data_IF_202433417430
#
_entry.id   IF_202433417430
#
_cell.length_a   1.000
_cell.length_b   1.000
_cell.length_c   1.000
_cell.angle_alpha   90.00
_cell.angle_beta   90.00
_cell.angle_gamma   90.00
#
_symmetry.space_group_name_H-M   'P 1'
#
loop_
_entity.id
_entity.type
_entity.pdbx_description
1 polymer ?
#
# COMPACT_ATOMS: atom_id res chain seq x y z
N UNK A 1 22.31 -26.00 -7.14
CA UNK A 1 21.73 -24.85 -6.65
C UNK A 1 23.06 -23.84 -5.96
N UNK A 2 23.08 -22.98 -7.38
CA UNK A 2 23.81 -21.78 -7.37
C UNK A 2 23.40 -20.84 -7.89
N UNK A 3 22.26 -20.38 -7.57
CA UNK A 3 21.71 -19.18 -7.90
C UNK A 3 20.06 -18.87 -7.28
N UNK A 4 19.94 -19.23 -6.25
CA UNK A 4 19.26 -18.11 -5.13
C UNK A 4 19.72 -17.37 -3.91
N UNK A 5 20.51 -17.60 -4.02
CA UNK A 5 21.24 -17.23 -2.47
C UNK A 5 21.25 -15.87 -2.33
N UNK A 6 21.02 -14.89 -3.64
CA UNK A 6 21.61 -13.29 -3.43
C UNK A 6 20.64 -12.83 -3.34
N UNK A 7 19.33 -13.23 -3.48
CA UNK A 7 18.07 -12.66 -3.27
C UNK A 7 17.47 -11.83 -2.15
N UNK A 8 18.14 -12.76 -1.15
CA UNK A 8 17.81 -11.97 -0.01
C UNK A 8 18.60 -11.75 1.26
N UNK A 9 19.91 -11.25 0.85
CA UNK A 9 20.65 -10.84 1.40
C UNK A 9 20.56 -9.58 1.91
N UNK A 10 20.38 -9.53 3.15
CA UNK A 10 19.84 -8.13 3.67
C UNK A 10 21.48 -7.52 4.11
N UNK A 11 22.33 -8.20 4.12
CA UNK A 11 23.75 -6.88 4.29
C UNK A 11 23.86 -5.84 3.01
N UNK A 12 22.81 -6.61 1.76
CA UNK A 12 23.22 -5.13 0.78
C UNK A 12 22.29 -4.50 0.77
N UNK A 13 21.21 -4.12 1.92
CA UNK A 13 19.95 -3.30 2.10
C UNK A 13 20.69 -1.97 2.67
N UNK A 14 20.70 -0.94 2.26
CA UNK A 14 20.32 0.61 2.68
C UNK A 14 19.00 0.85 3.57
N UNK A 15 19.10 0.59 4.72
CA UNK A 15 18.06 0.91 5.66
C UNK A 15 17.82 2.54 5.87
N UNK A 16 18.63 3.33 5.18
CA UNK A 16 18.53 4.79 4.93
C UNK A 16 17.39 4.77 3.76
N UNK A 17 17.08 4.46 3.02
CA UNK A 17 16.68 4.55 1.86
C UNK A 17 15.35 3.57 1.43
N UNK A 18 13.85 4.28 1.72
CA UNK A 18 12.85 3.73 1.87
C UNK A 18 12.35 2.62 0.70
N UNK A 19 13.02 3.41 -0.38
CA UNK A 19 12.61 2.10 -1.40
C UNK A 19 13.03 1.40 -1.25
N UNK A 20 14.67 1.02 -0.83
CA UNK A 20 15.19 -0.24 -0.77
C UNK A 20 14.61 -0.96 0.16
N UNK A 21 14.19 -0.56 1.48
CA UNK A 21 13.62 -1.44 2.24
C UNK A 21 12.34 -2.34 1.67
N UNK A 22 11.75 -1.26 1.43
CA UNK A 22 10.27 -1.87 0.60
C UNK A 22 10.14 -2.69 -0.36
N UNK A 23 11.02 -2.68 -1.11
CA UNK A 23 11.44 -4.03 -2.37
C UNK A 23 12.04 -5.06 -1.95
N UNK A 24 12.66 -4.81 -0.50
CA UNK A 24 13.29 -5.91 0.05
C UNK A 24 12.58 -6.50 0.85
N UNK A 25 11.46 -5.87 1.18
CA UNK A 25 10.15 -6.10 1.91
C UNK A 25 9.45 -7.28 1.57
N UNK A 26 8.49 -6.54 -0.24
CA UNK A 26 8.24 -7.32 -0.87
C UNK A 26 9.05 -8.45 -1.63
N UNK A 27 10.44 -8.71 -1.88
CA UNK A 27 10.98 -9.96 -1.71
C UNK A 27 11.14 -11.00 -1.04
N UNK A 28 10.64 -10.11 0.32
CA UNK A 28 10.36 -11.14 2.01
C UNK A 28 9.40 -12.10 1.53
N UNK A 29 8.30 -10.94 1.04
CA UNK A 29 7.00 -11.42 1.30
C UNK A 29 6.76 -12.61 -0.07
N UNK A 30 7.16 -12.19 -1.48
CA UNK A 30 7.09 -13.35 -2.19
C UNK A 30 7.69 -14.55 -2.30
N UNK A 31 8.83 -14.92 -1.54
CA UNK A 31 10.08 -15.91 -1.07
C UNK A 31 8.87 -16.20 0.12
N UNK A 32 8.67 -16.15 1.19
CA UNK A 32 7.74 -16.49 1.78
C UNK A 32 6.08 -17.29 1.43
N UNK A 33 5.50 -16.57 0.34
CA UNK A 33 4.52 -17.01 -0.59
C UNK A 33 5.06 -18.26 -1.10
N UNK A 34 6.30 -18.36 -1.78
CA UNK A 34 6.79 -19.20 -2.43
C UNK A 34 7.37 -20.53 -1.82
N UNK A 35 7.55 -20.22 -0.66
CA UNK A 35 7.77 -21.30 0.50
C UNK A 35 6.26 -21.86 1.57
N UNK A 36 5.58 -21.47 1.05
CA UNK A 36 3.79 -21.76 1.33
C UNK A 36 3.89 -21.41 3.08
N UNK A 37 4.30 -20.23 3.53
CA UNK A 37 4.55 -19.54 4.82
C UNK A 37 3.23 -19.06 5.47
N UNK A 38 2.53 -18.71 4.77
CA UNK A 38 1.40 -18.52 4.80
C UNK A 38 -0.08 -19.73 4.78
N UNK A 39 0.37 -20.69 4.41
CA UNK A 39 -0.51 -21.58 4.76
C UNK A 39 -0.06 -23.06 5.50
N UNK A 40 1.15 -22.85 5.31
CA UNK A 40 1.64 -24.39 6.62
C UNK A 40 0.96 -24.09 8.32
N UNK A 41 0.62 -25.25 8.38
CA UNK A 41 0.25 -25.90 10.09
C UNK A 41 1.33 -26.33 10.54
N UNK A 42 2.28 -26.74 9.80
CA UNK A 42 3.72 -27.89 10.31
C UNK A 42 4.83 -27.25 10.92
N UNK A 43 5.59 -28.04 11.12
CA UNK A 43 7.17 -27.73 11.16
C UNK A 43 7.85 -26.90 10.18
N UNK A 44 8.44 -26.28 10.29
CA UNK A 44 8.87 -25.59 9.25
C UNK A 44 10.24 -26.26 8.71
N UNK A 45 10.25 -26.01 7.38
CA UNK A 45 11.57 -26.62 7.13
C UNK A 45 12.82 -25.82 6.95
N UNK A 46 13.50 -26.12 6.22
CA UNK A 46 14.69 -25.29 6.08
C UNK A 46 14.74 -23.36 5.35
N UNK A 47 14.29 -24.06 4.35
CA UNK A 47 14.05 -22.75 3.63
C UNK A 47 13.18 -21.99 4.19
N UNK A 48 11.82 -22.20 4.78
CA UNK A 48 11.10 -21.63 5.86
C UNK A 48 11.65 -21.31 7.06
N UNK A 49 12.36 -21.81 7.45
CA UNK A 49 13.46 -21.13 9.11
C UNK A 49 14.23 -19.66 8.28
N UNK A 50 14.85 -20.09 7.35
CA UNK A 50 15.97 -18.81 7.02
C UNK A 50 15.23 -17.72 6.55
N UNK A 51 13.78 -18.18 5.85
CA UNK A 51 12.95 -16.47 5.28
C UNK A 51 12.76 -15.91 6.64
N UNK A 52 11.78 -16.84 7.76
CA UNK A 52 11.85 -16.01 9.07
C UNK A 52 13.14 -15.74 9.98
N UNK A 53 13.98 -16.16 9.65
CA UNK A 53 15.23 -15.65 10.47
C UNK A 53 15.31 -14.14 9.58
N UNK A 54 15.26 -14.25 8.61
CA UNK A 54 15.58 -12.99 7.48
C UNK A 54 14.60 -11.65 7.81
N UNK A 55 13.33 -12.16 7.61
CA UNK A 55 12.43 -11.27 8.54
C UNK A 55 12.38 -10.51 9.52
N UNK A 56 13.20 -11.58 10.72
CA UNK A 56 13.12 -10.88 12.05
C UNK A 56 14.41 -9.94 12.18
N UNK A 57 15.46 -10.34 10.94
CA UNK A 57 16.26 -9.32 10.75
C UNK A 57 15.89 -7.94 10.41
N UNK A 58 14.84 -7.96 9.00
CA UNK A 58 14.39 -6.98 8.96
C UNK A 58 13.57 -5.89 9.70
N UNK A 59 13.18 -6.87 10.51
CA UNK A 59 12.12 -6.26 11.46
C UNK A 59 12.70 -5.25 12.61
N UNK A 60 14.02 -6.39 13.15
CA UNK A 60 14.89 -5.49 14.33
C UNK A 60 15.34 -4.08 13.38
N UNK A 61 15.90 -4.50 12.05
CA UNK A 61 16.80 -2.99 11.79
C UNK A 61 15.99 -2.05 11.15
N UNK A 62 14.41 -2.18 11.14
CA UNK A 62 13.64 -1.43 10.78
C UNK A 62 13.04 -0.60 11.74
N UNK A 63 12.78 -1.22 12.80
CA UNK A 63 12.61 -0.81 14.16
C UNK A 63 13.85 0.37 14.80
N UNK A 64 14.78 -0.15 14.71
CA UNK A 64 16.08 1.07 14.83
C UNK A 64 16.37 2.03 13.57
N UNK A 65 15.64 1.90 12.54
CA UNK A 65 16.22 3.29 11.36
C UNK A 65 14.91 3.96 11.17
N UNK A 66 13.58 3.84 11.19
CA UNK A 66 12.26 4.29 11.49
C UNK A 66 12.28 5.41 12.39
N UNK A 67 12.91 5.16 13.57
CA UNK A 67 12.96 6.71 14.78
C UNK A 67 14.07 8.15 13.59
N UNK A 68 14.57 7.76 12.76
CA UNK A 68 15.51 8.70 11.61
C UNK A 68 15.02 8.81 10.62
N UNK A 69 14.20 8.37 10.46
CA UNK A 69 13.13 8.63 8.70
C UNK A 69 12.28 9.81 9.05
N UNK A 70 11.89 10.24 7.66
CA UNK A 70 10.92 11.37 7.88
C UNK A 70 9.61 10.77 7.76
N UNK A 71 8.45 11.47 7.87
CA UNK A 71 7.38 11.30 8.24
C UNK A 71 6.70 10.29 7.29
N UNK A 72 7.04 10.88 6.34
CA UNK A 72 6.84 10.35 4.76
C UNK A 72 6.80 8.44 4.37
N UNK A 73 8.39 8.70 4.47
CA UNK A 73 9.18 7.27 4.93
C UNK A 73 8.68 6.30 5.54
N UNK A 74 8.23 6.90 7.02
CA UNK A 74 8.01 5.78 8.09
C UNK A 74 6.86 5.15 7.43
N UNK A 75 5.53 6.19 7.09
CA UNK A 75 3.98 5.76 6.64
C UNK A 75 4.52 4.69 5.91
N UNK A 76 5.19 4.87 4.68
CA UNK A 76 5.25 3.71 3.64
C UNK A 76 5.84 2.27 4.22
N UNK A 77 7.23 2.50 5.21
CA UNK A 77 6.86 1.50 5.70
C UNK A 77 6.26 0.69 6.98
N UNK A 78 5.51 1.16 7.68
CA UNK A 78 4.76 1.11 8.58
C UNK A 78 3.42 -0.06 7.69
N UNK A 79 3.22 0.16 6.15
CA UNK A 79 2.09 -0.22 6.19
C UNK A 79 2.10 -1.58 5.76
N UNK A 80 3.42 -2.15 5.03
CA UNK A 80 4.43 -3.13 4.89
C UNK A 80 4.96 -3.75 6.57
N UNK A 81 5.03 -3.31 7.27
CA UNK A 81 5.88 -3.90 8.69
C UNK A 81 4.88 -4.79 8.96
N UNK A 82 2.89 -4.99 9.16
CA UNK A 82 2.85 -5.87 9.86
C UNK A 82 2.35 -7.43 9.37
N UNK A 83 2.76 -7.74 7.72
CA UNK A 83 2.54 -8.42 7.05
C UNK A 83 3.97 -8.89 7.28
N UNK A 84 5.43 -8.47 7.26
CA UNK A 84 6.81 -8.58 7.56
C UNK A 84 6.74 -9.53 9.18
N UNK A 85 6.26 -8.73 9.80
CA UNK A 85 6.11 -9.14 11.60
C UNK A 85 5.49 -10.18 11.61
N UNK A 86 4.34 -10.46 10.87
CA UNK A 86 3.39 -12.02 10.73
C UNK A 86 4.69 -13.24 10.33
N UNK A 87 5.28 -13.01 8.98
CA UNK A 87 6.11 -13.68 8.64
C UNK A 87 7.41 -13.87 9.68
N UNK A 88 8.35 -13.07 10.37
CA UNK A 88 9.43 -13.17 11.60
C UNK A 88 8.80 -14.17 12.73
N UNK A 89 7.58 -13.81 13.85
CA UNK A 89 7.36 -13.63 14.49
C UNK A 89 5.49 -14.96 14.77
N UNK A 90 5.41 -15.02 13.77
CA UNK A 90 3.94 -15.41 13.63
C UNK A 90 2.39 -14.75 14.19
N UNK A 91 2.68 -13.37 14.40
CA UNK A 91 2.02 -13.09 15.26
C UNK A 91 1.83 -11.60 14.47
N UNK A 92 0.51 -10.94 14.49
CA UNK A 92 0.19 -9.43 14.12
C UNK A 92 1.60 -8.94 15.05
N UNK A 93 1.88 -7.73 14.71
CA UNK A 93 2.74 -6.69 14.76
C UNK A 93 1.71 -5.67 16.19
N UNK A 94 2.08 -4.94 16.81
CA UNK A 94 1.09 -4.24 17.60
C UNK A 94 1.07 -3.14 16.88
N UNK A 95 -0.49 -3.01 17.27
CA UNK A 95 -1.38 -1.97 16.94
C UNK A 95 -1.14 -0.57 17.15
N UNK A 96 -0.92 -0.71 18.15
CA UNK A 96 -0.53 0.68 19.35
C UNK A 96 0.32 1.76 18.25
N UNK A 97 1.54 0.52 18.49
CA UNK A 97 2.74 1.08 17.28
C UNK A 97 2.37 1.59 15.86
N UNK A 98 1.99 0.82 15.54
CA UNK A 98 1.39 0.94 13.80
C UNK A 98 0.89 2.63 13.54
N UNK A 99 -0.12 2.08 14.68
CA UNK A 99 -1.77 3.50 14.41
C UNK A 99 -0.81 4.91 15.13
N UNK A 100 0.64 4.46 16.14
CA UNK A 100 1.51 5.91 16.07
C UNK A 100 1.75 6.73 15.20
N UNK A 101 2.48 5.76 14.33
CA UNK A 101 2.82 6.42 12.89
C UNK A 101 2.01 7.05 12.15
N UNK A 102 1.05 6.20 11.78
CA UNK A 102 0.38 7.00 10.55
C UNK A 102 -0.60 7.57 10.89
N UNK A 103 -0.72 8.20 12.37
CA UNK A 103 -1.87 9.22 12.94
C UNK A 103 -0.65 10.61 13.14
N UNK A 104 1.02 10.41 13.07
CA UNK A 104 1.73 11.35 13.03
C UNK A 104 1.94 11.70 11.98
N UNK A 105 2.10 11.13 10.87
CA UNK A 105 1.87 11.39 9.58
C UNK A 105 0.84 11.94 9.23
N UNK A 106 -0.67 11.89 9.77
CA UNK A 106 -2.13 12.40 9.13
C UNK A 106 -1.60 14.21 9.75
N UNK A 107 -1.10 13.82 11.34
CA UNK A 107 -1.20 15.47 11.82
C UNK A 107 -0.05 16.22 11.02
N UNK A 108 1.18 15.88 10.75
CA UNK A 108 2.11 15.98 9.75
C UNK A 108 1.66 16.95 8.78
N UNK A 109 1.39 15.99 8.05
CA UNK A 109 0.40 16.03 6.60
C UNK A 109 -0.61 17.65 6.74
N UNK A 110 -1.66 17.70 8.18
CA UNK A 110 -2.45 18.46 8.20
C UNK A 110 -1.67 20.00 8.46
N UNK A 111 -0.44 19.45 9.29
CA UNK A 111 0.43 21.14 9.31
C UNK A 111 1.31 21.28 7.98
N UNK A 112 0.98 20.82 6.92
CA UNK A 112 1.85 20.85 5.70
C UNK A 112 2.85 20.57 5.30
N UNK A 113 3.31 19.44 6.09
CA UNK A 113 4.33 18.48 5.45
C UNK A 113 3.87 17.77 4.39
N UNK A 114 4.72 18.66 3.32
CA UNK A 114 4.77 17.94 2.08
C UNK A 114 5.83 16.75 1.82
N UNK A 115 6.77 16.25 2.45
CA UNK A 115 7.01 15.05 2.60
C UNK A 115 6.14 13.65 2.09
N UNK A 116 4.81 13.78 2.80
CA UNK A 116 3.86 12.79 2.77
C UNK A 116 3.10 12.78 1.50
N UNK A 117 3.12 11.78 0.78
CA UNK A 117 2.21 11.24 0.46
C UNK A 117 0.95 11.47 0.30
N UNK A 118 -0.13 11.95 -0.67
CA UNK A 118 -1.54 12.18 0.15
C UNK A 118 -2.24 11.02 -0.09
N UNK A 119 -1.72 10.31 -1.25
CA UNK A 119 -2.48 8.83 -1.74
C UNK A 119 -1.81 7.76 -0.87
N UNK A 120 -0.50 7.91 -0.80
CA UNK A 120 -0.20 6.50 0.69
C UNK A 120 -0.82 7.56 1.93
N UNK A 121 -1.21 8.27 2.19
CA UNK A 121 -2.11 8.95 3.66
C UNK A 121 -3.27 7.83 3.33
N UNK A 122 -3.96 8.69 2.10
CA UNK A 122 -5.59 7.83 2.30
C UNK A 122 -5.86 6.45 2.37
N UNK A 123 -5.01 5.97 1.55
CA UNK A 123 -5.10 4.21 1.61
C UNK A 123 -4.62 4.04 2.87
N UNK A 124 -3.97 4.30 3.68
CA UNK A 124 -3.18 3.98 5.25
C UNK A 124 -4.79 3.64 6.14
N UNK A 125 -5.22 5.48 5.78
CA UNK A 125 -6.39 6.11 6.53
C UNK A 125 -7.53 5.01 6.03
N UNK A 126 -7.85 5.13 4.95
CA UNK A 126 -9.30 4.11 4.68
C UNK A 126 -9.05 2.59 4.89
N UNK A 127 -7.67 2.03 5.19
CA UNK A 127 -8.14 0.86 5.14
C UNK A 127 -8.76 0.54 6.85
N UNK A 128 -8.02 1.57 7.56
CA UNK A 128 -8.33 1.19 8.91
C UNK A 128 -9.63 1.76 9.90
N UNK A 129 -10.08 2.28 8.55
CA UNK A 129 -11.74 3.27 8.27
C UNK A 129 -12.53 1.65 8.20
N UNK A 130 -12.01 0.97 7.50
CA UNK A 130 -12.69 -0.05 6.78
C UNK A 130 -12.67 -1.25 7.52
N UNK A 131 -11.95 -1.51 8.33
CA UNK A 131 -11.63 -2.35 9.70
C UNK A 131 -12.59 -1.75 10.98
N UNK A 132 -12.91 -0.60 10.66
CA UNK A 132 -13.89 0.25 11.98
C UNK A 132 -13.00 0.40 13.14
N UNK A 133 -11.64 0.20 12.57
CA UNK A 133 -10.94 1.01 13.90
C UNK A 133 -11.12 2.33 14.33
N UNK A 134 -11.64 2.58 15.73
CA UNK A 134 -12.19 3.32 16.36
C UNK A 134 -11.19 4.59 16.90
N UNK A 135 -9.87 4.54 16.14
CA UNK A 135 -9.27 5.28 16.49
C UNK A 135 -8.79 6.17 15.57
N UNK A 136 -9.24 5.85 14.45
CA UNK A 136 -9.25 6.60 13.02
C UNK A 136 -10.59 7.55 12.91
N UNK A 137 -12.11 7.47 14.01
CA UNK A 137 -12.47 8.06 13.66
C UNK A 137 -13.11 9.65 14.00
N UNK A 138 -13.21 10.17 13.30
CA UNK A 138 -12.94 11.69 13.78
C UNK A 138 -12.32 12.52 12.44
N UNK A 139 -11.16 13.37 12.95
CA UNK A 139 -10.86 13.94 11.72
C UNK A 139 -10.31 13.50 10.77
N UNK A 140 -9.87 11.58 10.73
CA UNK A 140 -9.25 11.24 9.73
C UNK A 140 -10.41 10.81 8.91
N UNK A 141 -11.07 10.57 9.47
CA UNK A 141 -12.14 9.92 8.63
C UNK A 141 -13.24 10.95 7.76
N UNK A 142 -13.09 12.02 8.44
CA UNK A 142 -13.92 13.49 7.55
C UNK A 142 -12.85 13.66 6.46
N UNK A 143 -11.83 13.70 6.79
CA UNK A 143 -10.46 13.89 5.46
C UNK A 143 -10.42 12.74 4.28
N UNK A 144 -11.18 11.60 5.11
CA UNK A 144 -11.16 10.55 3.55
C UNK A 144 -12.30 10.69 3.01
N UNK A 145 -13.20 10.95 3.69
CA UNK A 145 -14.65 11.15 2.88
C UNK A 145 -14.55 12.57 2.17
N UNK A 146 -13.57 13.52 2.54
CA UNK A 146 -13.80 14.63 1.25
C UNK A 146 -12.89 14.51 0.15
N UNK A 147 -11.99 13.73 0.97
CA UNK A 147 -11.23 13.25 -0.21
C UNK A 147 -12.17 12.57 -1.18
N UNK A 148 -12.63 11.33 -0.72
CA UNK A 148 -14.07 10.46 -1.98
C UNK A 148 -14.65 11.36 -2.39
N UNK A 149 -15.26 12.35 -1.49
CA UNK A 149 -16.59 13.10 -2.50
C UNK A 149 -16.06 13.98 -3.56
N UNK A 150 -14.47 14.72 -3.29
CA UNK A 150 -13.30 15.20 -4.33
C UNK A 150 -13.07 14.71 -5.49
N UNK A 151 -12.81 13.34 -4.91
CA UNK A 151 -12.26 12.34 -6.56
C UNK A 151 -13.55 12.32 -7.08
N UNK A 152 -14.88 11.73 -6.60
CA UNK A 152 -15.73 11.52 -7.21
C UNK A 152 -16.43 12.42 -8.39
N UNK A 153 -16.32 13.81 -7.30
CA UNK A 153 -16.86 14.90 -7.89
C UNK A 153 -16.28 15.44 -9.32
N UNK A 154 -14.88 15.40 -9.46
CA UNK A 154 -13.66 15.25 -10.22
C UNK A 154 -14.15 14.26 -11.66
N UNK A 155 -14.42 13.16 -11.32
CA UNK A 155 -15.26 12.36 -12.05
C UNK A 155 -16.07 12.19 -12.62
N UNK A 156 -17.03 12.57 -12.30
CA UNK A 156 -18.39 13.40 -12.59
C UNK A 156 -18.92 14.16 -13.41
N UNK A 157 -17.81 15.34 -13.42
CA UNK A 157 -17.93 16.36 -14.16
C UNK A 157 -16.82 16.08 -15.28
N UNK A 158 -15.81 15.47 -15.23
CA UNK A 158 -14.99 15.65 -16.08
C UNK A 158 -13.93 16.68 -15.43
N UNK A 159 -14.10 17.63 -15.10
CA UNK A 159 -13.41 18.72 -13.97
C UNK A 159 -12.42 18.91 -12.87
N UNK A 160 -11.20 18.94 -12.72
CA UNK A 160 -10.60 19.38 -11.37
C UNK A 160 -10.49 20.37 -11.05
N UNK A 161 -10.32 20.64 -10.28
CA UNK A 161 -9.60 22.10 -9.89
C UNK A 161 -8.15 22.09 -9.54
N UNK A 162 -7.28 21.18 -10.07
CA UNK A 162 -6.67 21.37 -10.15
C UNK A 162 -5.79 20.66 -11.26
N UNK A 163 -4.58 21.24 -12.42
CA UNK A 163 -4.23 20.15 -13.19
C UNK A 163 -4.00 18.68 -12.84
N UNK A 164 -4.26 17.31 -12.96
CA UNK A 164 -3.91 16.30 -12.86
C UNK A 164 -2.91 15.65 -13.35
N UNK A 165 -1.93 14.92 -13.02
CA UNK A 165 -0.90 14.39 -13.43
C UNK A 165 -1.35 12.35 -13.21
N UNK A 166 -0.80 11.74 -14.32
CA UNK A 166 -0.83 10.57 -14.56
C UNK A 166 -1.03 9.72 -13.31
N UNK A 167 0.10 10.19 -12.77
CA UNK A 167 0.34 9.35 -10.95
C UNK A 167 -1.23 10.00 -9.97
N UNK A 168 -1.63 10.93 -10.39
CA UNK A 168 -2.69 11.56 -9.86
C UNK A 168 -4.03 11.02 -10.26
N UNK A 169 -4.22 10.24 -11.45
CA UNK A 169 -5.53 9.79 -11.92
C UNK A 169 -5.15 8.24 -11.31
N UNK A 170 -4.15 7.64 -11.75
CA UNK A 170 -4.02 6.25 -11.16
C UNK A 170 -4.41 6.18 -9.44
N UNK A 171 -4.20 6.99 -8.68
CA UNK A 171 -4.52 6.93 -7.34
C UNK A 171 -5.87 7.16 -6.93
N UNK A 172 -6.38 8.21 -7.79
CA UNK A 172 -7.62 8.52 -7.27
C UNK A 172 -8.37 7.68 -8.08
N UNK A 173 -8.70 7.07 -9.36
CA UNK A 173 -9.17 5.86 -9.98
C UNK A 173 -9.49 4.39 -9.02
N UNK A 174 -8.14 4.32 -8.44
CA UNK A 174 -7.61 3.33 -7.40
C UNK A 174 -8.38 3.63 -5.94
N UNK A 175 -8.48 4.62 -5.81
CA UNK A 175 -9.13 5.35 -4.29
C UNK A 175 -10.89 4.86 -4.13
N UNK A 176 -11.20 5.62 -5.65
CA UNK A 176 -12.65 4.94 -5.60
C UNK A 176 -12.70 3.83 -6.06
N UNK A 177 -11.87 2.50 -6.40
CA UNK A 177 -12.12 1.55 -6.70
C UNK A 177 -12.40 0.87 -4.86
N UNK A 178 -11.74 1.19 -4.02
CA UNK A 178 -11.38 0.80 -2.92
C UNK A 178 -12.46 1.25 -2.27
N UNK A 179 -13.13 2.27 -2.44
CA UNK A 179 -13.86 3.06 -1.34
C UNK A 179 -15.39 2.50 -1.85
N UNK A 180 -15.74 2.91 -0.19
CA UNK A 180 -17.37 2.84 -0.50
C UNK A 180 -18.46 3.82 -0.99
N UNK A 181 -18.87 3.54 -2.07
CA UNK A 181 -19.71 4.91 -3.00
C UNK A 181 -21.42 4.27 -2.90
N UNK A 182 -21.74 3.94 -2.00
CA UNK A 182 -23.01 3.73 -1.71
C UNK A 182 -23.44 5.34 -1.41
N UNK A 183 -23.08 6.04 -0.89
CA UNK A 183 -23.78 7.50 -0.74
C UNK A 183 -23.86 8.26 -1.85
N UNK A 184 -23.39 8.05 -3.22
CA UNK A 184 -22.99 8.31 -3.99
C UNK A 184 -23.50 7.72 -4.97
N UNK A 185 -23.93 6.86 -5.35
CA UNK A 185 -24.04 5.42 -6.37
C UNK A 185 -25.01 4.48 -5.45
N UNK A 186 -26.45 4.20 -6.61
CA UNK A 186 -27.38 3.43 -6.23
C UNK A 186 -26.96 1.95 -6.81
N UNK A 187 -25.55 2.25 -7.34
CA UNK A 187 -24.75 1.00 -8.23
C UNK A 187 -23.76 1.07 -8.02
N UNK A 188 -23.30 1.12 -7.36
CA UNK A 188 -21.56 1.43 -6.96
C UNK A 188 -20.77 0.34 -7.92
N UNK A 189 -20.77 -0.85 -7.92
CA UNK A 189 -20.32 -1.77 -9.10
C UNK A 189 -20.47 -1.44 -10.33
N UNK A 190 -21.37 -1.27 -10.97
CA UNK A 190 -21.46 -0.72 -12.18
C UNK A 190 -20.85 0.95 -12.25
N UNK A 191 -20.92 1.62 -11.23
CA UNK A 191 -19.92 2.70 -11.59
C UNK A 191 -18.52 2.11 -11.71
N UNK A 192 -17.86 1.46 -11.08
CA UNK A 192 -16.77 1.33 -10.97
C UNK A 192 -15.92 0.10 -11.77
N UNK A 193 -17.18 -0.61 -12.54
CA UNK A 193 -17.07 -1.21 -14.14
C UNK A 193 -16.53 -0.31 -15.18
N UNK A 194 -17.40 1.03 -14.81
CA UNK A 194 -17.39 1.98 -15.83
C UNK A 194 -15.82 2.97 -15.93
N UNK A 195 -15.65 2.92 -14.53
CA UNK A 195 -14.52 3.89 -14.08
C UNK A 195 -13.33 3.53 -14.76
N UNK A 196 -13.06 1.36 -14.55
CA UNK A 196 -12.19 0.64 -14.94
C UNK A 196 -12.43 0.63 -16.58
N UNK A 197 -13.74 0.92 -17.13
CA UNK A 197 -13.17 1.19 -18.79
C UNK A 197 -12.45 2.26 -19.16
N UNK A 198 -12.98 3.15 -18.37
CA UNK A 198 -12.50 4.57 -19.14
C UNK A 198 -10.88 4.97 -19.18
N UNK A 199 -10.25 4.21 -18.19
CA UNK A 199 -9.09 3.81 -17.57
C UNK A 199 -8.11 2.67 -18.28
N UNK A 200 -8.79 2.13 -18.93
CA UNK A 200 -7.97 1.22 -19.75
C UNK A 200 -6.28 0.74 -19.76
N UNK A 201 -6.10 2.36 -20.53
CA UNK A 201 -4.67 2.44 -20.94
C UNK A 201 -3.60 2.04 -19.75
N UNK A 202 -3.71 2.42 -18.21
CA UNK A 202 -3.48 2.40 -17.54
C UNK A 202 -3.23 0.76 -16.70
N UNK A 203 -4.74 -0.03 -17.02
CA UNK A 203 -4.33 -1.03 -17.26
C UNK A 203 -3.51 -2.71 -17.57
N UNK A 204 -3.76 -2.06 -19.16
CA UNK A 204 -3.20 -3.13 -19.96
C UNK A 204 -1.85 -2.48 -20.46
N UNK A 205 -1.04 -1.52 -20.86
CA UNK A 205 0.03 -1.24 -21.31
C UNK A 205 1.03 -0.56 -20.78
N UNK A 206 0.97 0.47 -19.75
CA UNK A 206 2.28 1.20 -19.46
C UNK A 206 2.96 0.31 -18.45
N UNK A 207 3.27 -0.95 -18.02
CA UNK A 207 4.40 -1.29 -16.90
C UNK A 207 5.50 -1.48 -18.28
N UNK A 208 6.24 -0.97 -19.33
CA UNK A 208 7.47 -1.55 -19.90
C UNK A 208 7.75 -0.30 -20.28
N UNK A 209 7.34 1.28 -19.50
CA UNK A 209 8.11 2.26 -19.94
C UNK A 209 8.47 3.26 -18.54
N UNK A 210 7.89 2.46 -17.32
CA UNK A 210 7.92 3.66 -16.49
C UNK A 210 8.71 3.13 -15.36
N UNK A 211 10.01 4.22 -15.21
CA UNK A 211 11.45 3.99 -14.76
C UNK A 211 11.06 4.31 -13.01
N UNK A 212 9.89 5.21 -12.34
CA UNK A 212 9.39 5.87 -11.15
C UNK A 212 8.60 4.69 -10.60
N UNK A 213 9.51 4.13 -9.56
CA UNK A 213 8.75 2.96 -8.44
C UNK A 213 7.88 3.32 -7.57
N UNK A 214 7.24 4.65 -7.04
CA UNK A 214 5.79 5.00 -6.83
C UNK A 214 4.71 4.93 -8.10
N UNK A 215 4.84 5.19 -9.20
CA UNK A 215 4.04 5.06 -10.33
C UNK A 215 4.00 3.85 -10.50
N UNK A 216 5.33 2.87 -10.85
CA UNK A 216 4.68 1.18 -10.71
C UNK A 216 4.57 1.04 -9.61
N UNK A 217 4.47 1.01 -8.58
CA UNK A 217 3.57 0.80 -7.31
C UNK A 217 2.09 1.36 -7.54
N UNK A 218 1.88 2.74 -7.49
CA UNK A 218 0.59 2.92 -8.27
C UNK A 218 -0.65 2.65 -9.10
N UNK A 219 0.81 1.93 -10.97
CA UNK A 219 -0.30 0.67 -11.46
C UNK A 219 -0.70 -0.64 -10.80
N UNK A 220 0.03 -1.07 -10.11
CA UNK A 220 0.33 -2.10 -9.40
C UNK A 220 -1.48 -2.42 -8.55
N UNK A 221 -1.19 -1.18 -7.63
CA UNK A 221 -2.46 -1.12 -6.86
C UNK A 221 -3.73 -1.29 -7.80
N UNK A 222 -3.69 -0.32 -9.12
CA UNK A 222 -4.81 -0.03 -9.30
C UNK A 222 -5.44 -1.61 -10.14
N UNK A 223 -4.46 -2.25 -10.50
CA UNK A 223 -4.97 -3.45 -11.23
C UNK A 223 -5.09 -4.51 -10.80
N UNK A 224 -4.59 -4.37 -9.38
CA UNK A 224 -5.08 -5.01 -8.53
C UNK A 224 -6.47 -5.59 -8.21
N UNK A 225 -6.69 -3.70 -7.94
CA UNK A 225 -8.01 -3.61 -7.62
C UNK A 225 -9.10 -3.76 -8.49
N UNK A 226 -9.07 -3.16 -9.97
CA UNK A 226 -9.44 -3.35 -10.99
C UNK A 226 -9.66 -4.61 -11.66
N UNK A 227 -9.26 -5.91 -10.84
CA UNK A 227 -9.36 -7.08 -11.48
C UNK A 227 -10.75 -7.43 -11.42
N UNK A 228 -11.33 -7.10 -10.51
CA UNK A 228 -12.74 -7.52 -9.91
C UNK A 228 -13.76 -7.00 -10.88
N UNK A 229 -13.67 -5.72 -11.68
CA UNK A 229 -14.58 -5.13 -12.03
C UNK A 229 -13.83 -4.89 -13.75
N UNK A 230 -12.98 -5.77 -14.19
CA UNK A 230 -12.94 -6.12 -15.63
C UNK A 230 -13.59 -6.90 -15.70
N UNK A 231 -14.24 -6.51 -17.12
CA UNK A 231 -15.19 -6.87 -18.02
C UNK A 231 -14.95 -8.89 -17.88
N UNK A 232 -15.29 -9.48 -17.52
CA UNK A 232 -15.26 -11.15 -18.22
C UNK A 232 -14.91 -11.15 -19.49
N UNK A 233 -13.57 -11.14 -20.42
CA UNK A 233 -14.00 -11.46 -21.47
C UNK A 233 -14.78 -12.84 -21.82
N UNK A 234 -15.38 -12.49 -22.22
CA UNK A 234 -16.25 -13.43 -23.55
C UNK A 234 -15.31 -14.02 -24.32
#
# INVERSE_FOLDING_TARGET
MKGKDRELDIQFVDFSNVDEIWDFANRIIHAANGAGLFVTNGPLDKEQREIRIIAKDWVNLVEAAIVSMTRGDSLIIIYIFDIIHRIAYSTPADTAYIDSYRLDAFEAYIQGDKSIDIYVLFHSLLEEIGKRNRTYFGRPLEWVSKCVDRWYNNFITGMSAEAQSDYDIVHQVTALLCSDLWAYEKDQNLFKRKLVVSHLDYITDKEAVVTDTGMQRALHALRFHASKYLPSII
#
